data_IF_930644652446
#
_entry.id   IF_930644652446
#
_cell.length_a   1.000
_cell.length_b   1.000
_cell.length_c   1.000
_cell.angle_alpha   90.00
_cell.angle_beta   90.00
_cell.angle_gamma   90.00
#
_symmetry.space_group_name_H-M   'P 1'
#
loop_
_entity.id
_entity.type
_entity.pdbx_description
1 polymer ?
#
# COMPACT_ATOMS: atom_id res chain seq x y z
N UNK A 1 12.24 11.74 32.09
CA UNK A 1 11.01 11.39 31.36
C UNK A 1 11.35 11.97 30.22
N UNK A 2 11.60 11.11 29.05
CA UNK A 2 11.35 11.72 27.19
C UNK A 2 10.53 13.13 27.38
N UNK A 3 11.24 14.15 26.59
CA UNK A 3 10.56 15.40 26.18
C UNK A 3 9.50 14.95 24.63
N UNK A 4 9.37 16.15 24.91
CA UNK A 4 7.88 16.20 23.68
C UNK A 4 8.12 15.74 22.13
N UNK A 5 9.63 16.66 22.20
CA UNK A 5 10.07 16.83 20.76
C UNK A 5 10.87 14.72 20.50
N UNK A 6 11.29 14.27 21.51
CA UNK A 6 11.50 12.43 21.67
C UNK A 6 10.64 11.72 21.17
N UNK A 7 9.66 12.01 21.99
CA UNK A 7 8.24 11.56 21.94
C UNK A 7 7.66 11.58 20.62
N UNK A 8 7.44 12.72 19.88
CA UNK A 8 7.34 13.06 18.32
C UNK A 8 7.91 12.55 17.44
N UNK A 9 9.71 12.55 17.50
CA UNK A 9 10.23 11.83 16.75
C UNK A 9 10.27 9.94 16.81
N UNK A 10 9.77 9.64 18.33
CA UNK A 10 9.52 7.94 18.35
C UNK A 10 8.01 7.72 17.24
N UNK A 11 7.47 8.90 16.96
CA UNK A 11 5.69 8.51 16.69
C UNK A 11 6.04 8.52 15.05
N UNK A 12 7.52 9.57 14.65
CA UNK A 12 7.02 8.99 13.07
C UNK A 12 8.74 7.87 12.75
N UNK A 13 8.94 7.63 13.49
CA UNK A 13 10.54 6.37 13.61
C UNK A 13 9.84 5.06 13.34
N UNK A 14 9.09 5.38 14.84
CA UNK A 14 8.56 3.72 14.91
C UNK A 14 7.97 2.99 14.06
N UNK A 15 6.42 3.52 13.41
CA UNK A 15 6.00 3.10 12.00
C UNK A 15 7.13 2.48 11.22
N UNK A 16 7.90 3.60 10.75
CA UNK A 16 8.66 3.19 9.75
C UNK A 16 9.74 2.16 9.92
N UNK A 17 10.10 2.10 11.19
CA UNK A 17 11.41 0.98 11.47
C UNK A 17 10.69 -0.21 11.53
N UNK A 18 8.85 -0.55 12.06
CA UNK A 18 8.34 -1.59 12.38
C UNK A 18 7.73 -2.37 10.70
N UNK A 19 7.28 -1.20 9.95
CA UNK A 19 7.18 -1.14 8.94
C UNK A 19 8.32 -2.16 7.82
N UNK A 20 9.68 -1.68 8.25
CA UNK A 20 11.06 -1.98 7.65
C UNK A 20 11.09 -3.37 8.27
N UNK A 21 10.70 -3.95 9.12
CA UNK A 21 11.20 -5.37 9.70
C UNK A 21 9.85 -6.29 9.43
N UNK A 22 8.27 -5.64 9.56
CA UNK A 22 7.53 -6.80 9.69
C UNK A 22 6.90 -6.78 7.86
N UNK A 23 7.11 -6.02 6.92
CA UNK A 23 6.96 -6.53 5.78
C UNK A 23 8.11 -6.90 5.03
N UNK A 24 9.24 -7.58 5.48
CA UNK A 24 10.19 -8.10 4.84
C UNK A 24 9.39 -9.18 4.15
N UNK A 25 10.47 -9.84 2.60
CA UNK A 25 9.56 -11.05 2.37
C UNK A 25 9.82 -12.32 3.15
N UNK A 26 11.09 -12.38 3.75
CA UNK A 26 10.95 -13.88 4.68
C UNK A 26 11.25 -13.17 6.22
N UNK A 27 11.09 -13.97 7.41
CA UNK A 27 10.88 -14.21 8.54
C UNK A 27 12.09 -15.39 8.94
N UNK A 28 13.17 -15.37 9.55
CA UNK A 28 13.78 -16.52 10.40
C UNK A 28 13.85 -17.43 9.28
N UNK A 29 14.09 -17.03 7.59
CA UNK A 29 14.23 -18.05 6.56
C UNK A 29 12.78 -18.74 6.56
N UNK A 30 12.17 -18.08 6.79
CA UNK A 30 10.70 -18.63 6.26
C UNK A 30 9.65 -17.95 5.68
N UNK A 31 9.23 -18.09 4.74
CA UNK A 31 7.79 -17.16 4.12
C UNK A 31 7.14 -16.06 4.86
N UNK A 32 6.98 -14.66 4.78
CA UNK A 32 6.69 -13.89 5.35
C UNK A 32 4.74 -13.84 6.03
N UNK A 33 4.47 -14.54 6.23
CA UNK A 33 2.70 -14.50 6.16
C UNK A 33 2.14 -13.32 6.52
N UNK A 34 2.73 -12.04 7.20
CA UNK A 34 2.16 -11.22 7.56
C UNK A 34 2.16 -10.05 5.83
N UNK A 35 3.38 -10.34 5.77
CA UNK A 35 3.72 -9.55 4.31
C UNK A 35 2.82 -9.40 3.23
N UNK A 36 2.33 -11.32 3.24
CA UNK A 36 1.72 -12.24 2.13
C UNK A 36 0.34 -11.47 2.47
N UNK A 37 -0.22 -11.74 3.20
CA UNK A 37 -1.82 -10.91 3.58
C UNK A 37 -1.44 -9.85 3.28
N UNK A 38 -0.79 -8.86 3.59
CA UNK A 38 -0.88 -7.49 3.03
C UNK A 38 -0.85 -6.79 2.05
N UNK A 39 -0.04 -7.90 1.46
CA UNK A 39 -0.04 -7.74 -0.54
C UNK A 39 -1.04 -8.23 -0.61
N UNK A 40 -1.78 -9.38 -0.28
CA UNK A 40 -3.33 -9.81 -0.94
C UNK A 40 -4.15 -8.86 -0.35
N UNK A 41 -4.23 -8.01 0.18
CA UNK A 41 -5.58 -7.31 0.84
C UNK A 41 -5.07 -6.19 -0.30
N UNK A 42 -4.08 -5.82 -0.41
CA UNK A 42 -3.61 -4.46 -1.26
C UNK A 42 -4.05 -4.79 -3.05
N UNK A 43 -3.77 -6.32 -2.62
CA UNK A 43 -4.36 -6.88 -4.60
C UNK A 43 -5.68 -6.59 -4.76
N UNK A 44 -6.81 -6.10 -3.80
CA UNK A 44 -8.30 -6.44 -3.88
C UNK A 44 -8.69 -5.30 -4.45
N UNK A 45 -9.96 -5.09 -5.29
CA UNK A 45 -10.66 -4.77 -5.61
C UNK A 45 -10.94 -3.19 -4.73
N UNK A 46 -10.53 -2.36 -5.18
CA UNK A 46 -11.04 -0.55 -3.86
C UNK A 46 -12.60 -1.03 -2.95
N UNK A 47 -13.37 -1.78 -3.74
CA UNK A 47 -14.68 -2.14 -3.24
C UNK A 47 -14.55 -2.86 -2.15
N UNK A 48 -13.57 -3.46 -1.83
CA UNK A 48 -13.46 -3.15 -0.10
C UNK A 48 -13.86 -5.32 -0.10
N UNK A 49 -13.31 -6.01 1.14
CA UNK A 49 -13.68 -6.49 1.30
C UNK A 49 -14.25 -6.85 2.65
N UNK A 50 -15.57 -7.93 2.60
CA UNK A 50 -16.28 -7.73 4.08
C UNK A 50 -15.74 -7.88 4.91
N UNK A 51 -15.86 -6.79 6.33
CA UNK A 51 -15.32 -7.38 7.99
C UNK A 51 -15.81 -8.07 8.32
N UNK A 52 -16.74 -8.70 8.31
CA UNK A 52 -16.56 -9.70 9.47
C UNK A 52 -15.78 -10.82 9.89
N UNK A 53 -15.59 -10.92 10.67
CA UNK A 53 -14.13 -11.98 10.90
C UNK A 53 -14.46 -13.42 9.63
N UNK A 54 -15.87 -14.19 10.09
CA UNK A 54 -16.15 -14.65 9.23
C UNK A 54 -16.12 -14.80 7.94
N UNK A 55 -16.31 -13.80 7.21
CA UNK A 55 -16.52 -13.08 5.93
C UNK A 55 -15.11 -13.11 5.38
N UNK A 56 -14.11 -12.43 5.78
CA UNK A 56 -12.85 -12.14 5.80
C UNK A 56 -12.15 -13.70 5.86
N UNK A 57 -12.42 -14.54 6.77
CA UNK A 57 -11.64 -15.27 6.70
C UNK A 57 -12.14 -16.19 5.81
N UNK A 58 -13.37 -16.48 4.94
CA UNK A 58 -14.03 -16.75 4.12
C UNK A 58 -13.28 -16.65 2.93
N UNK A 59 -13.00 -15.43 2.21
CA UNK A 59 -12.33 -14.57 1.22
C UNK A 59 -11.07 -15.44 1.31
N UNK A 60 -9.98 -15.46 2.35
CA UNK A 60 -9.22 -15.91 2.33
C UNK A 60 -9.20 -17.34 1.66
N UNK A 61 -9.40 -18.31 2.08
CA UNK A 61 -10.27 -19.17 2.33
C UNK A 61 -10.67 -19.76 0.78
N UNK A 62 -11.40 -18.79 0.32
CA UNK A 62 -11.52 -18.96 -1.02
C UNK A 62 -10.50 -18.59 -2.31
N UNK A 63 -9.32 -17.77 -1.49
CA UNK A 63 -8.21 -17.38 -2.50
C UNK A 63 -7.67 -18.38 -2.74
N UNK A 64 -7.42 -19.33 -4.37
CA UNK A 64 -6.89 -19.93 -5.08
C UNK A 64 -5.44 -19.88 -5.11
N UNK A 65 -4.61 -19.97 -4.03
CA UNK A 65 -2.89 -19.94 -4.22
C UNK A 65 -2.50 -20.72 -4.93
N UNK A 66 -1.35 -20.56 -5.32
CA UNK A 66 -0.08 -22.10 -5.84
C UNK A 66 -0.16 -22.75 -4.65
N UNK A 67 0.62 -24.50 -5.16
CA UNK A 67 0.80 -24.75 -3.50
C UNK A 67 2.02 -23.91 -3.28
N UNK A 68 2.56 -24.01 -1.69
CA UNK A 68 3.68 -23.63 -1.23
C UNK A 68 2.96 -22.41 -0.86
N UNK A 69 2.11 -21.25 -1.27
CA UNK A 69 1.66 -20.24 -0.91
C UNK A 69 0.10 -20.56 -0.18
N UNK A 70 0.31 -20.21 1.33
CA UNK A 70 -0.51 -20.73 2.49
C UNK A 70 -0.60 -19.36 3.25
N UNK A 71 -2.01 -18.74 2.82
CA UNK A 71 -2.24 -17.77 3.60
C UNK A 71 -3.41 -17.96 4.85
N UNK A 72 -3.50 -19.27 5.22
CA UNK A 72 -3.95 -20.01 5.91
C UNK A 72 -4.13 -18.98 7.80
N UNK A 73 -5.00 -18.54 7.77
CA UNK A 73 -5.00 -18.19 9.69
C UNK A 73 -5.48 -18.87 10.63
N UNK A 74 -4.70 -19.68 11.44
CA UNK A 74 -5.27 -20.64 12.24
C UNK A 74 -6.42 -20.04 13.58
N UNK A 75 -6.54 -19.08 13.69
CA UNK A 75 -7.42 -18.66 14.46
C UNK A 75 -8.15 -17.13 14.29
N UNK A 76 -9.24 -16.60 14.79
CA UNK A 76 -9.88 -15.14 14.82
C UNK A 76 -8.71 -13.82 15.23
N UNK A 77 -8.07 -14.54 16.47
CA UNK A 77 -7.21 -13.87 17.06
C UNK A 77 -6.03 -13.24 16.23
N UNK A 78 -5.47 -14.44 15.40
CA UNK A 78 -4.67 -13.74 14.36
C UNK A 78 -4.85 -12.92 13.57
N UNK A 79 -6.41 -13.03 12.85
CA UNK A 79 -6.70 -12.00 11.66
C UNK A 79 -6.93 -11.15 12.29
N UNK A 80 -7.28 -10.88 13.44
CA UNK A 80 -7.56 -9.09 14.29
C UNK A 80 -6.37 -8.64 14.34
N UNK A 81 -5.12 -9.43 14.93
CA UNK A 81 -3.55 -8.95 15.08
C UNK A 81 -2.98 -8.41 13.67
N UNK A 82 -3.55 -9.31 12.78
CA UNK A 82 -3.30 -8.52 11.10
C UNK A 82 -3.59 -7.08 10.55
N UNK A 83 -5.25 -7.61 11.10
CA UNK A 83 -5.74 -6.22 10.55
C UNK A 83 -5.44 -5.33 11.22
N UNK A 84 -5.01 -5.08 12.30
CA UNK A 84 -4.44 -3.70 13.72
C UNK A 84 -3.21 -3.74 13.38
N UNK A 85 -2.03 -4.40 12.96
CA UNK A 85 -1.08 -3.96 12.66
C UNK A 85 -0.64 -3.41 10.93
N UNK A 86 -1.95 -3.61 9.98
CA UNK A 86 -1.88 -3.81 8.52
C UNK A 86 -3.05 -1.89 8.44
N UNK A 87 -3.89 -1.83 9.56
CA UNK A 87 -4.37 -1.10 9.64
C UNK A 87 -3.00 0.54 10.20
N UNK A 88 -2.28 0.03 11.43
CA UNK A 88 -1.51 0.82 12.03
C UNK A 88 -0.56 0.85 11.18
N UNK A 89 0.23 0.57 10.39
CA UNK A 89 0.84 0.63 9.21
C UNK A 89 0.89 1.53 8.34
N UNK A 90 -0.71 1.67 8.18
CA UNK A 90 -1.15 2.48 7.10
C UNK A 90 -1.63 2.19 5.65
N UNK A 91 -1.47 0.68 5.50
CA UNK A 91 -1.54 -0.03 4.56
C UNK A 91 -3.09 -0.27 4.40
N UNK A 92 -4.28 -0.36 5.19
CA UNK A 92 -5.34 -0.49 5.14
C UNK A 92 -6.14 0.20 6.04
N UNK A 93 -7.82 0.58 5.49
CA UNK A 93 -8.52 1.35 6.01
C UNK A 93 -9.60 0.43 6.27
N UNK A 94 -10.40 0.71 7.32
CA UNK A 94 -11.67 0.20 7.64
C UNK A 94 -12.92 1.00 6.93
N UNK A 95 -13.66 1.14 5.91
CA UNK A 95 -14.69 1.73 5.47
C UNK A 95 -16.13 1.38 6.58
N UNK A 96 -16.55 2.26 7.46
CA UNK A 96 -17.79 2.32 8.03
C UNK A 96 -18.85 3.18 7.52
N UNK A 97 -19.61 2.79 7.28
CA UNK A 97 -20.83 3.32 5.97
C UNK A 97 -22.10 2.60 6.74
N UNK A 98 -22.97 3.32 6.65
CA UNK A 98 -24.49 2.54 7.42
C UNK A 98 -24.49 1.42 6.82
N UNK A 99 -24.36 0.73 5.52
CA UNK A 99 -24.87 -0.09 4.47
C UNK A 99 -23.43 -1.03 4.32
N UNK A 100 -22.51 -0.74 4.37
CA UNK A 100 -21.39 -1.30 4.49
C UNK A 100 -19.70 -1.50 5.29
N UNK A 101 -19.82 -2.41 6.06
CA UNK A 101 -18.20 -2.64 6.40
C UNK A 101 -17.21 -3.29 5.97
N UNK A 102 -16.24 -2.50 5.74
CA UNK A 102 -15.06 -3.47 4.81
C UNK A 102 -13.79 -2.87 4.94
N UNK A 103 -12.85 -3.67 4.63
CA UNK A 103 -11.81 -3.28 4.76
C UNK A 103 -11.15 -2.98 3.01
N UNK A 104 -10.26 -1.98 3.37
CA UNK A 104 -9.74 -1.63 1.85
C UNK A 104 -8.65 -1.18 2.16
N UNK A 105 -7.66 -2.06 0.99
CA UNK A 105 -6.29 -1.74 0.78
C UNK A 105 -6.08 -0.27 0.61
N UNK A 106 -5.88 0.80 1.64
CA UNK A 106 -5.44 1.97 1.33
C UNK A 106 -4.18 2.21 1.76
N UNK A 107 -3.18 2.24 1.03
CA UNK A 107 -1.69 2.78 1.68
C UNK A 107 -1.81 4.13 1.59
N UNK A 108 -2.51 5.13 1.69
CA UNK A 108 -2.42 6.78 1.75
C UNK A 108 -1.65 7.09 2.91
N UNK A 109 -2.06 6.64 4.24
CA UNK A 109 -1.24 7.09 5.49
C UNK A 109 0.50 6.28 5.31
N UNK A 110 0.37 5.17 5.38
CA UNK A 110 2.07 4.92 4.78
C UNK A 110 2.76 5.73 3.46
N UNK A 111 2.13 5.44 2.56
CA UNK A 111 2.75 6.80 1.05
C UNK A 111 3.19 8.75 2.09
N UNK A 112 1.76 8.72 2.80
CA UNK A 112 2.27 10.18 3.40
C UNK A 112 3.45 10.14 4.35
N UNK A 113 3.55 9.60 5.37
CA UNK A 113 4.88 9.27 5.72
C UNK A 113 6.08 9.36 5.20
N UNK A 114 6.23 8.62 4.28
CA UNK A 114 7.40 8.39 3.35
C UNK A 114 7.56 9.35 2.18
N UNK A 115 6.78 10.32 2.11
CA UNK A 115 6.64 10.58 0.50
C UNK A 115 8.36 11.47 0.95
N UNK A 116 9.16 12.10 1.52
CA UNK A 116 10.12 12.56 1.56
C UNK A 116 11.23 11.58 1.06
N UNK A 117 10.90 10.22 1.35
CA UNK A 117 12.13 9.34 0.81
C UNK A 117 11.55 8.45 -1.15
N UNK A 118 10.29 9.25 -1.30
CA UNK A 118 9.85 8.48 -2.84
C UNK A 118 10.03 9.86 -3.37
N UNK A 119 9.65 10.99 -3.18
CA UNK A 119 9.48 12.24 -3.88
C UNK A 119 10.71 13.17 -3.28
N UNK A 120 11.77 13.38 -3.86
CA UNK A 120 12.57 14.26 -3.01
C UNK A 120 11.79 16.11 -3.62
N UNK A 121 12.13 16.77 -2.87
CA UNK A 121 11.73 18.23 -3.02
C UNK A 121 12.19 18.71 -3.97
N UNK A 122 10.84 19.35 -5.27
CA UNK A 122 11.37 20.10 -5.91
C UNK A 122 11.39 19.50 -7.51
N UNK A 123 12.16 17.79 -7.63
CA UNK A 123 11.77 17.38 -8.42
C UNK A 123 10.86 16.32 -9.10
N UNK A 124 11.01 16.24 -10.15
CA UNK A 124 9.84 15.30 -10.85
C UNK A 124 10.28 13.77 -11.33
N UNK A 125 9.87 13.09 -10.47
CA UNK A 125 10.14 11.52 -10.24
C UNK A 125 9.33 10.90 -11.20
N UNK A 126 9.71 9.99 -12.34
CA UNK A 126 9.30 9.69 -13.70
C UNK A 126 8.14 8.26 -12.60
N UNK A 127 7.23 7.70 -13.06
CA UNK A 127 6.14 7.04 -12.79
C UNK A 127 6.85 5.38 -12.90
N UNK A 128 7.69 5.46 -12.95
CA UNK A 128 8.35 3.81 -13.61
C UNK A 128 9.87 3.60 -11.64
N UNK A 129 10.43 4.86 -12.14
CA UNK A 129 11.53 4.86 -10.63
C UNK A 129 10.63 5.20 -9.36
N UNK A 130 9.27 5.68 -9.58
CA UNK A 130 8.91 5.76 -8.16
C UNK A 130 8.09 4.10 -7.83
N UNK A 131 7.36 3.68 -8.71
CA UNK A 131 7.48 2.09 -8.91
C UNK A 131 8.63 1.49 -8.21
N UNK A 132 9.74 1.28 -8.43
CA UNK A 132 10.84 1.10 -8.05
C UNK A 132 11.36 1.46 -6.60
N UNK A 133 11.35 2.68 -6.42
CA UNK A 133 11.40 3.24 -5.00
C UNK A 133 10.25 2.64 -4.22
N UNK A 134 9.54 2.55 -4.44
CA UNK A 134 7.84 1.66 -3.55
C UNK A 134 8.50 0.57 -3.07
N UNK A 135 8.87 -0.26 -4.35
CA UNK A 135 8.90 -1.70 -4.08
C UNK A 135 10.14 -2.04 -2.74
N UNK A 136 11.20 -1.19 -3.06
CA UNK A 136 12.09 -0.75 -2.28
C UNK A 136 12.14 -0.85 -1.06
N UNK A 137 10.95 0.04 -1.12
CA UNK A 137 10.59 1.05 0.88
C UNK A 137 9.56 -0.16 1.19
N UNK A 138 8.93 -1.02 0.24
CA UNK A 138 7.47 -1.70 0.86
C UNK A 138 7.41 -2.74 0.09
N UNK A 139 8.21 -3.98 -0.13
CA UNK A 139 7.80 -4.67 -0.58
C UNK A 139 6.48 -5.64 -1.17
N UNK A 140 5.61 -5.12 -0.42
CA UNK A 140 4.13 -5.30 -0.29
C UNK A 140 3.37 -4.49 -1.45
N UNK A 141 3.71 -2.97 -2.00
CA UNK A 141 3.18 -2.60 -2.59
C UNK A 141 3.95 -2.89 -3.96
N UNK A 142 3.15 -1.86 -5.20
CA UNK A 142 3.57 -1.73 -6.67
C UNK A 142 5.21 -1.81 -6.58
N UNK A 143 5.53 -2.85 -6.97
CA UNK A 143 6.99 -3.30 -7.69
C UNK A 143 7.62 -3.45 -6.71
N UNK A 144 7.34 -4.08 -5.83
CA UNK A 144 7.61 -4.68 -4.56
C UNK A 144 7.74 -6.51 -4.59
N UNK A 145 8.81 -7.24 -4.25
CA UNK A 145 8.69 -8.77 -4.76
C UNK A 145 7.90 -9.68 -4.12
N UNK A 146 7.07 -9.22 -2.64
CA UNK A 146 6.19 -10.02 -2.28
C UNK A 146 4.76 -9.90 -2.67
N UNK A 147 4.44 -8.31 -3.48
CA UNK A 147 3.50 -8.04 -4.23
C UNK A 147 3.79 -8.73 -5.50
N UNK A 148 4.36 -9.15 -6.31
CA UNK A 148 4.49 -9.39 -7.77
C UNK A 148 4.30 -11.06 -7.29
N UNK A 149 5.24 -11.81 -6.42
CA UNK A 149 4.93 -13.42 -5.90
C UNK A 149 3.17 -13.28 -5.78
N UNK A 150 2.94 -12.39 -4.72
CA UNK A 150 1.63 -12.79 -4.27
C UNK A 150 0.34 -12.77 -5.88
N UNK A 151 0.91 -11.77 -6.69
CA UNK A 151 0.18 -11.77 -7.73
C UNK A 151 -0.30 -12.84 -9.10
N UNK A 152 1.38 -13.66 -9.28
CA UNK A 152 1.30 -14.39 -9.68
C UNK A 152 0.35 -15.91 -8.68
N UNK A 153 1.00 -15.69 -7.48
CA UNK A 153 0.61 -16.64 -6.71
C UNK A 153 -1.22 -17.21 -6.66
N UNK A 154 -2.05 -15.52 -6.92
CA UNK A 154 -3.37 -15.96 -6.94
C UNK A 154 -4.22 -15.40 -8.15
N UNK A 155 -3.21 -15.92 -9.42
CA UNK A 155 -3.49 -15.14 -10.77
C UNK A 155 -4.56 -13.90 -10.82
N UNK A 156 -3.86 -13.03 -10.43
CA UNK A 156 -4.33 -11.65 -9.94
C UNK A 156 -4.29 -10.96 -10.85
N UNK A 157 -4.62 -10.84 -12.28
CA UNK A 157 -4.19 -10.24 -13.96
C UNK A 157 -3.59 -8.88 -13.24
N UNK A 158 -2.07 -8.74 -13.74
CA UNK A 158 -1.29 -7.75 -13.61
C UNK A 158 -0.95 -6.71 -14.82
N UNK A 159 -0.74 -6.21 -15.20
CA UNK A 159 -0.38 -5.54 -16.08
C UNK A 159 0.82 -4.09 -15.47
N UNK A 160 2.19 -4.01 -16.51
CA UNK A 160 3.06 -3.40 -16.03
C UNK A 160 2.71 -1.88 -16.48
N UNK A 161 1.97 -1.96 -17.05
CA UNK A 161 1.48 -0.23 -17.87
C UNK A 161 0.08 0.77 -16.45
N UNK A 162 0.12 -0.02 -15.70
CA UNK A 162 -0.97 0.12 -14.61
C UNK A 162 -0.74 0.38 -13.25
N UNK A 163 -1.02 1.29 -12.49
CA UNK A 163 -0.70 1.14 -11.05
C UNK A 163 -2.21 0.46 -10.34
N UNK A 164 -1.70 -0.02 -9.27
CA UNK A 164 -2.82 -1.08 -8.45
C UNK A 164 -3.83 0.04 -7.93
N UNK A 165 -4.99 -0.48 -7.82
CA UNK A 165 -6.00 0.24 -7.44
C UNK A 165 -5.77 1.27 -5.99
N UNK A 166 -4.83 0.43 -5.08
CA UNK A 166 -4.63 0.97 -3.82
C UNK A 166 -3.83 1.70 -4.41
N UNK A 167 -2.63 1.93 -4.85
CA UNK A 167 -1.84 3.20 -5.18
C UNK A 167 -2.53 4.35 -5.93
N UNK A 168 -2.93 3.92 -7.06
CA UNK A 168 -4.23 4.95 -7.90
C UNK A 168 -4.96 5.53 -6.81
N UNK A 169 -5.78 4.95 -6.10
CA UNK A 169 -6.37 5.75 -4.77
C UNK A 169 -5.94 6.87 -3.79
N UNK A 170 -4.34 6.07 -3.17
CA UNK A 170 -4.06 6.75 -2.47
C UNK A 170 -3.06 7.97 -2.93
N UNK A 171 -2.72 7.79 -3.94
CA UNK A 171 -1.87 9.32 -4.95
C UNK A 171 -3.37 10.24 -5.27
N UNK A 172 -4.40 9.76 -5.64
CA UNK A 172 -5.35 10.73 -5.85
C UNK A 172 -6.14 11.32 -4.62
N UNK A 173 -5.88 10.55 -3.21
CA UNK A 173 -5.95 11.68 -2.29
C UNK A 173 -4.95 12.18 -1.39
N UNK A 174 -3.68 11.96 -2.08
CA UNK A 174 -2.52 12.92 -1.72
C UNK A 174 -2.26 14.35 -2.45
N UNK A 175 -3.24 14.03 -3.70
CA UNK A 175 -3.25 15.44 -4.86
C UNK A 175 -4.06 15.85 -3.98
N UNK A 176 -5.51 15.41 -3.71
CA UNK A 176 -6.48 16.36 -2.97
C UNK A 176 -6.41 16.86 -1.77
N UNK A 177 -5.55 16.43 -0.94
CA UNK A 177 -4.65 16.37 0.22
C UNK A 177 -3.44 17.96 -0.24
N UNK A 178 -3.41 17.97 -1.44
CA UNK A 178 -2.25 19.34 -2.25
C UNK A 178 -0.80 18.65 -1.80
N UNK A 179 -0.45 17.81 -1.47
CA UNK A 179 0.51 17.09 -0.77
C UNK A 179 1.82 16.67 -1.80
N UNK A 180 0.51 15.89 -3.28
CA UNK A 180 1.67 15.73 -4.86
C UNK A 180 1.28 16.71 -5.62
N UNK A 181 1.44 16.59 -6.96
CA UNK A 181 0.88 16.65 -8.02
C UNK A 181 1.00 15.36 -8.94
N UNK A 182 0.53 14.95 -10.17
CA UNK A 182 0.63 14.56 -11.38
C UNK A 182 0.83 15.20 -11.91
N UNK A 183 2.21 14.54 -13.11
CA UNK A 183 2.36 15.31 -14.49
C UNK A 183 2.39 14.41 -15.22
N UNK A 184 1.50 14.68 -16.53
CA UNK A 184 0.85 14.09 -17.43
C UNK A 184 1.10 14.44 -18.70
N UNK A 185 2.42 13.47 -19.51
CA UNK A 185 2.60 14.10 -21.23
C UNK A 185 2.52 12.79 -21.88
N UNK A 186 1.63 13.34 -22.99
CA UNK A 186 0.95 13.15 -24.11
C UNK A 186 2.02 11.86 -24.96
N UNK A 187 3.33 12.79 -24.92
CA UNK A 187 3.98 11.75 -25.67
C UNK A 187 5.01 10.82 -24.99
N UNK A 188 4.93 10.74 -23.70
CA UNK A 188 5.81 10.12 -23.13
C UNK A 188 5.35 8.05 -22.80
N UNK A 189 6.80 7.75 -23.37
CA UNK A 189 7.11 6.29 -23.32
C UNK A 189 7.36 5.72 -22.28
N UNK A 190 6.51 4.84 -21.66
CA UNK A 190 6.87 4.58 -20.27
C UNK A 190 5.85 4.96 -18.84
N UNK A 191 4.66 5.92 -19.08
CA UNK A 191 3.48 5.93 -18.46
C UNK A 191 2.54 5.07 -17.62
N UNK A 192 2.18 5.11 -16.51
CA UNK A 192 1.54 3.96 -16.32
C UNK A 192 0.44 4.82 -16.11
N UNK A 193 -1.22 3.50 -16.24
CA UNK A 193 -2.40 4.16 -16.26
C UNK A 193 -2.93 4.30 -14.88
N UNK A 194 -3.72 5.23 -14.28
CA UNK A 194 -4.52 5.44 -12.99
C UNK A 194 -5.75 4.95 -13.10
N UNK A 195 -6.72 4.15 -12.48
CA UNK A 195 -7.84 3.54 -12.97
C UNK A 195 -8.31 4.68 -11.51
N UNK A 196 -9.73 4.38 -11.29
CA UNK A 196 -10.59 5.05 -9.85
C UNK A 196 -10.76 6.46 -10.47
N UNK A 197 -11.65 6.49 -11.55
CA UNK A 197 -11.69 7.98 -12.10
C UNK A 197 -11.80 7.83 -13.84
N UNK A 198 -11.84 9.10 -14.26
CA UNK A 198 -11.06 9.09 -15.79
C UNK A 198 -9.87 8.40 -15.83
N UNK A 199 -9.60 7.01 -16.91
CA UNK A 199 -8.14 6.84 -17.24
C UNK A 199 -7.87 7.96 -17.84
N UNK A 200 -6.26 8.25 -16.82
CA UNK A 200 -5.25 9.02 -17.25
C UNK A 200 -3.78 8.43 -17.22
N UNK A 201 -2.91 8.68 -18.20
CA UNK A 201 -2.14 8.37 -18.17
C UNK A 201 -0.41 9.34 -17.31
N UNK A 202 -0.32 8.02 -16.34
CA UNK A 202 0.42 9.47 -15.57
C UNK A 202 1.79 8.63 -15.83
N UNK A 203 2.93 10.10 -15.90
CA UNK A 203 4.16 10.09 -16.33
C UNK A 203 5.38 10.19 -15.36
N UNK A 204 4.55 11.21 -14.33
CA UNK A 204 5.35 11.57 -13.25
C UNK A 204 4.69 11.86 -12.02
N UNK A 205 5.45 11.79 -10.94
CA UNK A 205 4.91 12.61 -9.80
C UNK A 205 5.92 13.45 -9.02
N UNK A 206 5.68 14.85 -8.54
CA UNK A 206 6.41 15.94 -7.74
C UNK A 206 5.55 15.78 -6.38
N UNK A 207 6.86 16.23 -5.41
CA UNK A 207 6.27 16.45 -3.54
C UNK A 207 6.20 18.08 -4.22
N UNK A 208 4.72 18.75 -3.66
CA UNK A 208 4.57 19.54 -3.57
C UNK A 208 5.25 20.33 -1.87
N UNK A 209 5.88 21.52 -2.20
CA UNK A 209 6.54 22.30 -0.81
C UNK A 209 4.85 22.41 0.02
N UNK A 210 5.23 22.80 0.93
CA UNK A 210 4.36 22.83 2.20
C UNK A 210 4.23 24.09 2.03
N UNK A 211 2.67 24.82 2.02
CA UNK A 211 2.42 26.42 1.88
C UNK A 211 3.50 26.32 3.44
N UNK A 212 4.35 27.48 3.26
CA UNK A 212 4.89 27.84 4.12
C UNK A 212 3.53 28.69 5.47
N UNK A 213 3.83 28.02 6.44
CA UNK A 213 3.13 28.60 7.58
C UNK A 213 3.57 30.59 7.26
N UNK A 214 2.80 31.48 6.85
CA UNK A 214 2.78 33.01 6.88
C UNK A 214 2.17 33.01 8.29
#
# INVERSE_FOLDING_TARGET
MPDERDLQRLDETFPRTVARLALRSETGGEPNRFARLCAWFLAQPVGGIPVGHGALKTEILKAKSRPGWNLSIDNDNRLDMVVYWAKYLGLVAQLRDVKCEGLVGDPTDFLRRHLSDLLPDTVVVPIRAFRERLGLLCPVLDGGSVREETLAAFDLGWSDDRLSDAIAFALRRLVGEGLIRLEYFNDARGGSFLRLGPEQKVTGLARLAAKGAS
#
